data_IF_729192664962
#
_entry.id   IF_729192664962
#
_cell.length_a   1.000
_cell.length_b   1.000
_cell.length_c   1.000
_cell.angle_alpha   90.00
_cell.angle_beta   90.00
_cell.angle_gamma   90.00
#
_symmetry.space_group_name_H-M   'P 1'
#
loop_
_entity.id
_entity.type
_entity.pdbx_description
1 polymer ?
#
# COMPACT_ATOMS: atom_id res chain seq x y z
N UNK A 1 34.47 4.89 -12.42
CA UNK A 1 33.60 5.36 -11.09
C UNK A 1 32.40 4.74 -11.50
N UNK A 2 31.59 3.95 -11.10
CA UNK A 2 30.45 3.32 -11.13
C UNK A 2 29.27 4.19 -10.31
N UNK A 3 27.80 4.63 -10.89
CA UNK A 3 27.16 5.16 -10.32
C UNK A 3 27.27 4.80 -9.08
N UNK A 4 27.04 5.05 -7.92
CA UNK A 4 26.40 5.29 -6.52
C UNK A 4 24.72 4.75 -6.60
N UNK A 5 23.99 4.42 -7.35
CA UNK A 5 22.69 4.12 -7.60
C UNK A 5 22.35 2.41 -6.88
N UNK A 6 21.64 2.36 -5.99
CA UNK A 6 21.32 1.01 -5.68
C UNK A 6 20.67 0.26 -6.70
N UNK A 7 21.29 -0.64 -7.47
CA UNK A 7 21.08 -1.37 -8.40
C UNK A 7 19.51 -2.17 -7.67
N UNK A 8 18.40 -1.46 -8.37
CA UNK A 8 17.26 -2.58 -8.08
C UNK A 8 17.53 -4.09 -7.89
N UNK A 9 17.37 -4.45 -6.66
CA UNK A 9 17.63 -5.91 -6.29
C UNK A 9 16.54 -7.05 -7.08
N UNK A 10 17.05 -7.22 -7.90
CA UNK A 10 16.40 -8.70 -8.83
C UNK A 10 15.24 -9.13 -8.30
N UNK A 11 14.15 -8.82 -8.13
CA UNK A 11 12.71 -9.15 -7.34
C UNK A 11 12.47 -10.57 -7.61
N UNK A 12 13.54 -10.81 -6.67
CA UNK A 12 13.41 -12.89 -6.91
C UNK A 12 12.39 -13.41 -6.44
N UNK A 13 11.70 -12.31 -5.69
CA UNK A 13 10.19 -13.16 -5.09
C UNK A 13 9.29 -12.15 -5.78
N UNK A 14 8.63 -12.82 -6.79
CA UNK A 14 7.33 -12.57 -6.92
C UNK A 14 6.09 -13.29 -6.30
N UNK A 15 6.33 -13.05 -4.82
CA UNK A 15 5.85 -13.69 -4.04
C UNK A 15 4.38 -12.51 -4.32
N UNK A 16 3.59 -12.76 -4.41
CA UNK A 16 1.70 -12.21 -4.57
C UNK A 16 1.68 -11.70 -2.91
N UNK A 17 2.22 -10.25 -2.68
CA UNK A 17 1.76 -9.39 -1.54
C UNK A 17 0.11 -9.27 -1.14
N UNK A 18 -0.24 -9.94 -0.08
CA UNK A 18 -1.45 -10.37 0.58
C UNK A 18 -1.79 -10.36 2.13
N UNK A 19 -2.60 -10.27 2.77
CA UNK A 19 -2.60 -10.43 3.89
C UNK A 19 -1.62 -11.35 4.82
N UNK A 20 -1.79 -12.58 4.58
CA UNK A 20 -1.26 -13.65 4.41
C UNK A 20 0.21 -13.80 4.63
N UNK A 21 0.78 -13.31 3.25
CA UNK A 21 2.36 -13.34 3.12
C UNK A 21 3.13 -12.05 3.87
N UNK A 22 2.53 -10.77 3.90
CA UNK A 22 3.01 -9.76 4.09
C UNK A 22 1.66 -9.11 4.60
N UNK A 23 1.62 -8.80 6.14
CA UNK A 23 0.00 -8.11 6.69
C UNK A 23 0.64 -6.95 6.60
N UNK A 24 2.17 -5.93 7.50
CA UNK A 24 2.35 -5.01 7.17
C UNK A 24 2.74 -4.37 6.16
N UNK A 25 3.10 -4.58 5.26
CA UNK A 25 3.27 -4.18 3.29
C UNK A 25 2.03 -4.04 3.08
N UNK A 26 1.14 -5.15 3.45
CA UNK A 26 -0.12 -5.17 2.80
C UNK A 26 -1.42 -3.59 3.18
N UNK A 27 -1.15 -3.39 3.91
CA UNK A 27 -1.72 -2.58 5.00
C UNK A 27 -1.09 -1.25 4.26
N UNK A 28 0.16 -1.15 4.14
CA UNK A 28 0.97 0.13 4.07
C UNK A 28 0.55 0.22 2.49
N UNK A 29 0.54 -0.91 1.60
CA UNK A 29 -0.06 -0.66 0.29
C UNK A 29 -1.60 -0.37 -0.19
N UNK A 30 -2.35 -0.70 0.89
CA UNK A 30 -3.95 -0.21 0.61
C UNK A 30 -3.97 1.14 1.24
N UNK A 31 -3.24 1.58 2.25
CA UNK A 31 -3.54 3.15 2.34
C UNK A 31 -2.86 4.14 1.38
N UNK A 32 -1.75 3.94 1.18
CA UNK A 32 -1.09 4.42 0.24
C UNK A 32 -1.78 4.45 -1.31
N UNK A 33 -2.63 3.72 -1.97
CA UNK A 33 -3.38 3.40 -2.56
C UNK A 33 -4.88 4.31 -2.91
N UNK A 34 -5.31 4.49 -1.66
CA UNK A 34 -6.61 5.46 -0.92
C UNK A 34 -5.96 6.64 -1.09
N UNK A 35 -4.85 7.02 -0.39
CA UNK A 35 -4.61 8.49 -0.77
C UNK A 35 -4.01 8.75 -2.21
N UNK A 36 -3.42 7.88 -2.60
CA UNK A 36 -3.40 8.30 -4.29
C UNK A 36 -4.81 8.50 -5.22
N UNK A 37 -5.28 7.87 -5.10
CA UNK A 37 -6.63 7.89 -5.28
C UNK A 37 -7.46 9.13 -5.13
N UNK A 38 -7.25 9.51 -3.73
CA UNK A 38 -7.96 11.12 -3.86
C UNK A 38 -7.04 12.15 -4.48
N UNK A 39 -5.90 11.63 -4.04
CA UNK A 39 -5.10 12.95 -5.12
C UNK A 39 -5.49 12.97 -6.56
N UNK A 40 -5.79 11.76 -7.27
CA UNK A 40 -6.00 11.93 -8.27
C UNK A 40 -7.67 12.40 -8.70
N UNK A 41 -8.50 12.62 -7.71
CA UNK A 41 -9.51 12.80 -7.80
C UNK A 41 -10.81 12.05 -8.09
N UNK A 42 -10.03 10.39 -8.21
CA UNK A 42 -10.58 9.58 -8.36
C UNK A 42 -11.86 9.21 -7.49
N UNK A 43 -11.57 9.47 -5.83
CA UNK A 43 -12.08 9.63 -4.74
C UNK A 43 -12.30 10.67 -4.40
N UNK A 44 -13.62 10.82 -4.13
CA UNK A 44 -13.90 11.52 -2.90
C UNK A 44 -13.47 11.89 -1.00
N UNK A 45 -13.21 12.71 -0.99
CA UNK A 45 -12.48 12.90 0.78
C UNK A 45 -13.29 11.47 1.75
N UNK A 46 -14.76 11.94 1.92
CA UNK A 46 -15.53 10.89 2.40
C UNK A 46 -15.72 9.65 2.35
N UNK A 47 -14.97 9.56 0.63
CA UNK A 47 -14.67 7.58 0.65
C UNK A 47 -13.84 7.46 0.97
N UNK A 48 -12.69 7.90 1.05
CA UNK A 48 -11.06 8.04 1.84
C UNK A 48 -11.26 7.92 2.80
N UNK A 49 -12.18 8.51 3.65
CA UNK A 49 -11.83 8.70 5.13
C UNK A 49 -13.13 7.47 5.59
N UNK A 50 -14.01 6.77 4.73
CA UNK A 50 -14.69 5.90 5.34
C UNK A 50 -14.25 4.36 4.98
N UNK A 51 -12.88 4.77 4.10
CA UNK A 51 -12.18 3.31 3.52
C UNK A 51 -11.32 3.08 4.74
N UNK A 52 -10.62 4.38 4.86
CA UNK A 52 -9.64 4.10 6.08
C UNK A 52 -10.29 4.12 7.95
N UNK A 53 -11.14 4.49 7.83
CA UNK A 53 -11.87 3.66 9.15
C UNK A 53 -12.48 2.65 9.10
N UNK A 54 -12.66 1.86 7.58
CA UNK A 54 -12.86 0.59 7.72
C UNK A 54 -11.53 -0.57 7.46
N UNK A 55 -10.03 -0.14 7.12
CA UNK A 55 -8.93 -0.84 7.25
C UNK A 55 -8.46 -0.91 9.03
N UNK A 56 -8.78 0.76 9.66
CA UNK A 56 -8.70 0.50 10.87
C UNK A 56 -9.29 -0.53 11.97
N UNK A 57 -10.89 -0.70 11.80
CA UNK A 57 -11.57 -1.82 12.11
C UNK A 57 -11.32 -3.10 11.91
N UNK A 58 -10.62 -3.59 10.65
CA UNK A 58 -9.81 -4.49 10.18
C UNK A 58 -8.80 -4.89 11.28
N UNK A 59 -7.96 -4.23 11.74
CA UNK A 59 -6.76 -4.34 12.18
C UNK A 59 -7.51 -5.51 13.92
N UNK A 60 -8.36 -5.09 14.31
CA UNK A 60 -8.67 -5.26 15.42
C UNK A 60 -9.39 -6.94 15.41
N UNK A 61 -9.26 -7.13 14.30
CA UNK A 61 -10.01 -9.22 14.77
C UNK A 61 -8.79 -10.08 14.18
#
# INVERSE_FOLDING_TARGET
>A
MKPRFATLYEIQDARPVSPETDPEFFQLLRTSLLLALGEQGILEREQIDLALEQLEKGKRL
#
